data_IF_982121751051
#
_entry.id   IF_982121751051
#
_cell.length_a   1.000
_cell.length_b   1.000
_cell.length_c   1.000
_cell.angle_alpha   90.00
_cell.angle_beta   90.00
_cell.angle_gamma   90.00
#
_symmetry.space_group_name_H-M   'P 1'
#
loop_
_entity.id
_entity.type
_entity.pdbx_description
1 polymer ?
#
# COMPACT_ATOMS: atom_id res chain seq x y z
N UNK A 1 24.84 29.43 1.08
CA UNK A 1 23.18 29.88 1.70
C UNK A 1 22.83 28.87 0.63
N UNK A 2 22.34 28.16 1.21
CA UNK A 2 20.91 27.27 -0.22
C UNK A 2 20.09 27.90 -0.90
N UNK A 3 19.66 28.06 -1.75
CA UNK A 3 19.28 28.63 -2.70
C UNK A 3 17.77 28.35 -2.54
N UNK A 4 17.73 26.66 -2.61
CA UNK A 4 16.66 25.55 -2.68
C UNK A 4 16.42 25.62 -1.29
N UNK A 5 14.94 25.20 -1.34
CA UNK A 5 13.75 23.85 -0.68
C UNK A 5 12.77 22.72 -1.18
N UNK A 6 12.89 21.95 -0.17
CA UNK A 6 11.50 21.19 -0.32
C UNK A 6 10.17 21.41 0.29
N UNK A 7 9.47 21.70 -0.45
CA UNK A 7 7.96 21.88 0.32
C UNK A 7 6.84 20.75 -0.04
N UNK A 8 6.18 20.37 1.03
CA UNK A 8 5.25 19.94 1.07
C UNK A 8 3.92 20.69 1.95
N UNK A 9 2.89 20.48 1.75
CA UNK A 9 1.48 21.29 2.51
C UNK A 9 0.84 20.36 2.36
N UNK A 10 0.53 19.67 3.11
CA UNK A 10 -0.90 18.52 3.71
C UNK A 10 -0.99 18.13 4.56
N UNK A 11 -2.26 17.21 4.95
CA UNK A 11 -2.06 16.63 6.65
C UNK A 11 -1.64 15.20 6.28
N UNK A 12 -0.50 14.90 7.20
CA UNK A 12 -0.17 13.57 7.43
C UNK A 12 -0.73 12.42 7.59
N UNK A 13 -1.33 12.58 7.88
CA UNK A 13 -2.76 11.07 7.96
C UNK A 13 -2.82 10.89 6.30
N UNK A 14 -2.89 11.71 5.29
CA UNK A 14 -3.31 11.04 4.04
C UNK A 14 -1.66 11.63 3.10
N UNK A 15 -0.19 12.05 3.38
CA UNK A 15 0.72 11.95 2.85
C UNK A 15 2.05 11.42 3.58
N UNK A 16 2.03 10.12 2.79
CA UNK A 16 3.14 9.05 3.25
C UNK A 16 4.44 9.72 2.89
N UNK A 17 4.65 10.76 2.38
CA UNK A 17 6.21 11.32 2.33
C UNK A 17 6.36 12.10 3.57
N UNK A 18 5.00 13.10 3.80
CA UNK A 18 4.73 14.20 5.05
C UNK A 18 4.98 13.05 6.34
N UNK A 19 4.63 12.30 6.31
CA UNK A 19 5.09 11.38 7.56
C UNK A 19 6.26 11.02 7.66
N UNK A 20 6.78 10.41 6.43
CA UNK A 20 7.84 9.97 6.59
C UNK A 20 9.22 10.71 6.68
N UNK A 21 9.30 12.25 6.64
CA UNK A 21 9.89 13.08 6.52
C UNK A 21 9.85 13.56 8.40
N UNK A 22 8.57 13.73 8.66
CA UNK A 22 8.30 14.40 10.18
C UNK A 22 8.43 12.86 11.50
N UNK A 23 7.91 11.61 10.61
CA UNK A 23 7.08 10.46 11.61
C UNK A 23 6.44 11.70 13.11
N UNK A 24 5.41 12.26 12.24
CA UNK A 24 3.89 13.07 12.94
C UNK A 24 3.17 13.01 12.23
N UNK A 25 2.23 12.46 12.90
CA UNK A 25 0.39 12.35 12.58
C UNK A 25 -0.10 13.26 12.81
N UNK A 26 -0.85 13.97 11.99
CA UNK A 26 -1.58 14.58 12.14
C UNK A 26 -2.69 15.47 11.10
N UNK A 27 -4.31 15.10 11.62
CA UNK A 27 -5.26 14.90 10.56
C UNK A 27 -5.19 16.32 9.93
N UNK A 28 -4.85 17.38 10.39
CA UNK A 28 -4.62 18.93 9.86
C UNK A 28 -4.02 19.23 8.88
N UNK A 29 -3.41 19.79 7.99
CA UNK A 29 -2.45 20.30 7.17
C UNK A 29 -1.48 21.49 7.77
N UNK A 30 -0.65 20.89 7.51
CA UNK A 30 0.79 22.38 8.10
C UNK A 30 1.89 21.87 6.99
N UNK A 31 2.65 22.57 7.07
CA UNK A 31 4.02 22.96 6.25
C UNK A 31 5.09 22.01 6.81
N UNK A 32 5.77 21.81 5.83
CA UNK A 32 6.86 21.29 6.07
C UNK A 32 7.97 21.52 4.88
N UNK A 33 9.33 22.30 5.49
CA UNK A 33 9.75 22.72 4.47
C UNK A 33 11.42 21.89 5.25
N UNK A 34 11.86 21.29 4.24
CA UNK A 34 13.86 21.31 4.12
C UNK A 34 14.33 22.25 3.44
N UNK A 35 15.53 22.91 4.18
CA UNK A 35 16.00 23.91 3.63
C UNK A 35 17.21 24.18 4.32
N UNK A 36 18.37 24.19 3.23
CA UNK A 36 20.19 23.15 3.44
C UNK A 36 20.38 21.95 4.46
N UNK A 37 19.35 21.30 4.01
CA UNK A 37 19.03 19.54 5.09
C UNK A 37 18.23 19.79 6.41
N UNK A 38 18.30 20.69 6.78
CA UNK A 38 17.14 21.01 8.23
C UNK A 38 15.66 21.00 7.69
N UNK A 39 15.11 19.84 8.57
CA UNK A 39 13.72 19.88 8.13
C UNK A 39 13.00 20.45 9.72
N UNK A 40 11.97 21.70 8.76
CA UNK A 40 11.43 22.80 9.41
C UNK A 40 9.63 22.35 9.42
N UNK A 41 9.17 22.58 10.70
CA UNK A 41 7.62 22.35 10.46
C UNK A 41 6.58 23.85 10.70
N UNK A 42 5.88 24.25 10.22
CA UNK A 42 4.62 25.28 10.71
C UNK A 42 3.91 25.31 10.97
N UNK A 43 3.71 25.19 12.30
CA UNK A 43 2.02 23.99 12.67
C UNK A 43 1.44 25.13 13.65
N UNK A 44 0.15 24.90 13.05
CA UNK A 44 -1.08 25.77 14.02
C UNK A 44 -0.36 25.70 15.64
N UNK A 45 -1.06 26.48 16.68
CA UNK A 45 -0.85 26.44 17.97
C UNK A 45 -1.42 25.08 18.68
N UNK A 46 -2.71 24.67 17.97
CA UNK A 46 -3.08 23.63 17.82
C UNK A 46 -2.15 22.16 18.17
N UNK A 47 -1.14 22.40 17.38
CA UNK A 47 -0.40 21.11 17.52
C UNK A 47 1.12 21.20 17.72
N UNK A 48 1.12 22.75 17.48
CA UNK A 48 2.71 23.15 18.06
C UNK A 48 3.39 22.68 18.97
N UNK A 49 2.83 21.95 20.32
CA UNK A 49 3.32 21.73 21.18
C UNK A 49 3.18 20.11 21.62
N UNK A 50 2.63 19.44 20.44
CA UNK A 50 2.57 18.03 20.17
C UNK A 50 3.95 17.86 18.95
N UNK A 51 4.23 18.39 17.96
CA UNK A 51 4.92 18.39 17.22
C UNK A 51 6.18 18.70 17.82
N UNK A 52 6.62 19.27 18.84
CA UNK A 52 8.09 19.75 19.14
C UNK A 52 8.11 18.29 20.10
N UNK A 53 7.29 17.75 20.49
CA UNK A 53 7.44 16.44 21.29
C UNK A 53 7.33 15.55 20.90
N UNK A 54 6.86 15.45 19.81
CA UNK A 54 6.39 13.64 18.80
C UNK A 54 7.44 13.50 17.62
N UNK A 55 7.77 15.28 16.86
CA UNK A 55 7.92 15.45 15.37
C UNK A 55 9.74 14.76 15.76
N UNK A 56 10.17 13.86 14.41
CA UNK A 56 12.08 14.07 13.99
C UNK A 56 11.97 15.10 13.48
N UNK A 57 12.13 16.17 13.52
CA UNK A 57 12.16 17.75 12.89
C UNK A 57 13.55 18.49 13.75
N UNK A 58 14.56 19.39 12.76
CA UNK A 58 15.10 20.22 13.34
C UNK A 58 14.57 21.50 14.26
N UNK A 59 13.36 22.03 13.58
CA UNK A 59 12.41 23.25 14.05
C UNK A 59 11.12 23.04 13.74
N UNK A 60 10.18 23.10 14.67
CA UNK A 60 9.08 23.77 15.32
C UNK A 60 8.82 24.83 15.13
N UNK A 61 7.99 25.82 14.38
CA UNK A 61 7.66 27.29 14.36
C UNK A 61 5.82 27.23 14.55
N UNK A 62 5.66 28.44 15.05
CA UNK A 62 4.15 28.58 14.95
C UNK A 62 3.57 29.42 13.83
N UNK A 63 2.62 28.84 13.15
CA UNK A 63 1.98 29.73 12.15
C UNK A 63 1.59 31.05 12.80
N UNK A 64 0.91 31.45 14.18
CA UNK A 64 0.70 32.36 14.36
C UNK A 64 1.63 33.33 14.71
N UNK A 65 2.72 32.69 15.25
CA UNK A 65 4.11 34.13 15.79
C UNK A 65 4.66 34.27 14.07
N UNK A 66 4.63 33.80 12.92
CA UNK A 66 4.99 34.36 11.43
C UNK A 66 3.75 35.20 11.18
N UNK A 67 2.58 34.66 11.19
CA UNK A 67 1.52 35.70 10.69
C UNK A 67 1.68 36.90 11.82
N UNK A 68 2.07 37.09 13.03
CA UNK A 68 2.57 38.21 13.64
C UNK A 68 3.63 39.12 13.18
N UNK A 69 4.59 38.27 12.72
CA UNK A 69 5.62 38.86 12.00
C UNK A 69 5.32 39.45 11.04
N UNK A 70 4.38 39.16 9.95
CA UNK A 70 3.75 39.28 8.55
C UNK A 70 2.63 40.74 8.93
N UNK A 71 2.04 40.55 10.01
CA UNK A 71 1.46 42.18 10.36
C UNK A 71 2.29 43.02 10.71
N UNK A 72 3.18 43.35 11.54
CA UNK A 72 4.06 44.01 11.79
C UNK A 72 5.19 44.27 10.35
N UNK A 73 5.05 43.56 9.52
CA UNK A 73 5.56 44.23 8.19
C UNK A 73 4.17 44.88 7.17
N UNK A 74 3.17 45.05 7.86
CA UNK A 74 2.42 45.74 7.12
C UNK A 74 1.51 44.72 6.13
N UNK A 75 1.95 43.37 6.53
CA UNK A 75 0.89 42.11 5.33
C UNK A 75 0.02 41.63 6.73
N UNK A 76 -1.64 41.69 5.60
CA UNK A 76 -2.38 41.03 6.62
C UNK A 76 -3.85 40.99 5.76
N UNK A 77 -4.92 40.26 5.44
CA UNK A 77 -4.13 38.85 6.24
C UNK A 77 -2.95 37.88 5.99
N UNK A 78 -2.02 37.40 6.90
CA UNK A 78 -0.98 36.28 6.45
C UNK A 78 -1.65 34.78 6.53
N UNK A 79 -1.82 34.36 4.86
CA UNK A 79 -2.05 32.86 5.04
C UNK A 79 -0.50 32.24 5.10
N UNK A 80 -0.66 30.66 4.22
CA UNK A 80 0.27 29.97 4.26
C UNK A 80 1.44 30.45 3.21
N UNK A 81 0.90 31.68 1.99
CA UNK A 81 1.99 31.83 1.38
C UNK A 81 2.36 33.00 1.66
N UNK A 82 2.63 33.78 2.87
CA UNK A 82 3.00 35.19 3.09
C UNK A 82 3.80 34.52 3.89
N UNK A 83 3.45 33.15 5.05
CA UNK A 83 4.33 32.73 6.07
C UNK A 83 5.24 32.14 5.36
N UNK A 84 5.22 31.63 4.09
CA UNK A 84 6.28 30.68 3.76
C UNK A 84 7.02 32.04 3.22
N UNK A 85 6.59 32.86 2.34
CA UNK A 85 7.53 33.98 1.68
C UNK A 85 8.68 35.00 3.04
N UNK A 86 7.81 35.19 4.03
CA UNK A 86 8.68 35.49 5.09
C UNK A 86 9.78 34.37 5.47
N UNK A 87 9.31 33.67 5.82
CA UNK A 87 10.45 32.27 5.85
C UNK A 87 11.17 31.94 4.61
N UNK A 88 10.93 32.07 3.74
CA UNK A 88 11.93 31.93 2.46
C UNK A 88 12.84 32.69 2.68
N UNK A 89 12.07 34.12 2.72
CA UNK A 89 13.27 35.53 2.31
C UNK A 89 14.67 35.40 3.88
N UNK A 90 14.11 35.11 4.95
CA UNK A 90 14.86 35.30 5.70
C UNK A 90 16.07 34.20 5.70
N UNK A 91 15.70 32.62 4.98
CA UNK A 91 16.52 32.12 4.82
C UNK A 91 17.16 31.76 3.44
N UNK A 92 17.07 32.99 2.67
CA UNK A 92 17.59 32.90 1.11
C UNK A 92 17.18 31.67 -0.06
N UNK A 93 16.13 31.43 0.34
CA UNK A 93 15.59 30.62 -0.71
C UNK A 93 14.87 31.01 -2.01
N UNK A 94 15.39 30.83 -2.95
CA UNK A 94 14.77 31.48 -4.10
C UNK A 94 13.85 30.08 -5.23
N UNK A 95 14.15 28.92 -4.86
CA UNK A 95 13.54 27.23 -6.04
C UNK A 95 13.25 26.51 -4.66
N UNK A 96 12.27 26.17 -4.77
CA UNK A 96 11.30 25.00 -4.31
C UNK A 96 10.68 23.86 -5.05
N UNK A 97 11.32 22.62 -4.48
CA UNK A 97 10.80 21.51 -5.15
C UNK A 97 9.58 20.97 -4.08
N UNK A 98 8.77 21.16 -5.42
CA UNK A 98 7.34 20.48 -4.56
C UNK A 98 6.92 18.68 -5.21
N UNK A 99 5.94 18.03 -4.23
CA UNK A 99 5.33 17.24 -5.47
C UNK A 99 4.83 17.09 -5.76
N UNK A 100 4.16 15.94 -7.19
CA UNK A 100 3.40 15.93 -8.25
C UNK A 100 1.63 16.51 -7.62
N UNK A 101 1.58 16.27 -6.53
CA UNK A 101 0.11 16.24 -5.50
C UNK A 101 0.19 17.50 -5.17
N UNK A 102 1.16 18.44 -4.90
CA UNK A 102 1.01 19.94 -4.65
C UNK A 102 0.07 20.98 -4.84
N UNK A 103 -0.67 21.20 -4.26
CA UNK A 103 -2.00 22.65 -4.41
C UNK A 103 -1.50 23.86 -5.32
N UNK A 104 -2.01 22.93 -6.72
CA UNK A 104 -2.00 24.38 -7.37
C UNK A 104 -2.37 25.76 -7.17
N UNK A 105 -3.01 26.50 -6.44
CA UNK A 105 -3.44 27.49 -6.04
C UNK A 105 -2.25 28.19 -5.20
N UNK A 106 -1.47 27.43 -4.40
CA UNK A 106 -0.71 27.63 -3.42
C UNK A 106 0.63 27.72 -4.04
N UNK A 107 0.67 27.31 -5.57
CA UNK A 107 1.99 27.10 -6.55
C UNK A 107 2.09 28.51 -6.87
N UNK A 108 0.64 28.77 -7.54
CA UNK A 108 0.54 29.92 -8.19
C UNK A 108 0.84 31.08 -7.60
N UNK A 109 0.10 31.08 -5.91
CA UNK A 109 0.47 32.19 -5.29
C UNK A 109 2.10 32.53 -4.98
N UNK A 110 2.95 31.19 -4.75
CA UNK A 110 4.17 31.03 -4.56
C UNK A 110 4.93 31.74 -5.92
N UNK A 111 4.82 31.30 -7.52
CA UNK A 111 5.11 31.81 -7.75
C UNK A 111 4.68 33.67 -8.54
N UNK A 112 3.61 33.88 -7.83
CA UNK A 112 3.63 35.12 -8.51
C UNK A 112 4.49 35.96 -6.74
N UNK A 113 5.00 35.02 -6.04
CA UNK A 113 6.12 36.06 -5.34
C UNK A 113 7.34 35.93 -5.46
N UNK A 114 7.36 35.43 -7.03
CA UNK A 114 8.79 35.73 -7.17
C UNK A 114 9.20 34.38 -6.80
N UNK A 115 9.10 32.87 -6.36
CA UNK A 115 9.47 31.62 -6.85
C UNK A 115 10.00 30.86 -7.69
N UNK A 116 11.04 30.20 -7.83
CA UNK A 116 11.03 29.01 -8.70
C UNK A 116 10.58 27.86 -8.47
N UNK A 117 9.35 27.13 -8.85
CA UNK A 117 8.68 26.10 -8.63
C UNK A 117 8.95 24.77 -9.39
N UNK A 118 9.49 23.69 -9.06
CA UNK A 118 9.61 22.67 -10.08
C UNK A 118 8.90 21.26 -9.19
N UNK A 119 8.71 20.77 -9.92
CA UNK A 119 7.92 19.08 -9.57
C UNK A 119 9.37 17.92 -9.06
N UNK A 120 9.44 17.66 -7.86
CA UNK A 120 10.19 16.84 -8.08
C UNK A 120 9.43 15.29 -7.94
N UNK A 121 10.60 14.78 -8.82
CA UNK A 121 10.01 13.27 -9.49
C UNK A 121 9.36 12.29 -8.47
N UNK A 122 8.60 11.32 -8.70
CA UNK A 122 8.35 10.08 -7.55
C UNK A 122 9.13 9.17 -7.94
N UNK A 123 9.63 8.48 -6.57
CA UNK A 123 9.35 8.76 -5.12
C UNK A 123 10.01 10.14 -4.62
N UNK A 124 9.06 10.92 -3.79
CA UNK A 124 9.65 12.02 -3.40
C UNK A 124 10.68 12.30 -2.73
N UNK A 125 10.56 11.09 -1.69
CA UNK A 125 11.87 10.69 -0.97
C UNK A 125 12.42 9.48 -1.46
N UNK A 126 13.23 9.11 -2.27
CA UNK A 126 13.96 7.80 -2.85
C UNK A 126 14.37 6.71 -1.79
N UNK A 127 15.04 7.35 -1.12
CA UNK A 127 15.14 6.71 0.05
C UNK A 127 14.04 5.99 1.02
N UNK A 128 13.14 5.96 1.11
CA UNK A 128 11.85 5.69 1.47
C UNK A 128 11.54 4.26 0.95
N UNK A 129 12.44 3.91 -0.43
CA UNK A 129 11.61 2.71 -1.10
C UNK A 129 12.59 1.74 -0.50
N UNK A 130 13.90 1.90 0.35
CA UNK A 130 14.40 0.93 0.78
C UNK A 130 14.81 1.17 2.05
N UNK A 131 14.03 0.15 3.09
CA UNK A 131 13.42 -0.57 3.94
C UNK A 131 14.65 -0.14 5.09
N UNK A 132 14.88 1.03 5.95
CA UNK A 132 15.40 1.02 7.43
C UNK A 132 14.91 -0.24 8.47
N UNK A 133 16.01 -1.40 9.04
CA UNK A 133 15.43 -2.62 9.85
C UNK A 133 14.35 -1.81 10.75
N UNK A 134 14.74 -1.12 11.67
CA UNK A 134 13.14 -0.57 12.15
C UNK A 134 11.55 -0.34 11.36
N UNK A 135 11.71 -0.38 10.03
CA UNK A 135 10.88 -0.21 9.28
C UNK A 135 10.04 -1.06 8.93
N UNK A 136 11.25 -2.25 8.26
CA UNK A 136 10.70 -3.91 8.42
C UNK A 136 10.46 -4.34 9.20
N UNK A 137 10.59 -4.19 10.87
CA UNK A 137 9.79 -4.54 12.00
C UNK A 137 8.21 -4.08 11.76
N UNK A 138 8.29 -3.06 11.68
CA UNK A 138 6.66 -2.93 11.18
C UNK A 138 6.25 -3.14 10.52
N UNK A 139 6.39 -3.37 9.29
CA UNK A 139 6.16 -4.54 8.08
C UNK A 139 5.62 -6.05 9.05
N UNK A 140 6.69 -6.00 9.41
CA UNK A 140 6.52 -7.14 9.93
C UNK A 140 5.49 -7.97 10.83
N UNK A 141 5.55 -6.81 11.65
CA UNK A 141 3.92 -6.75 13.00
C UNK A 141 2.78 -6.72 12.03
N UNK A 142 2.79 -5.79 10.94
CA UNK A 142 1.33 -5.43 10.60
C UNK A 142 1.16 -7.34 9.67
N UNK A 143 1.88 -7.63 9.07
CA UNK A 143 1.97 -9.26 8.72
C UNK A 143 1.57 -9.98 9.45
N UNK A 144 2.07 -10.27 10.76
CA UNK A 144 1.52 -11.16 11.71
C UNK A 144 0.18 -10.71 12.37
N UNK A 145 -0.46 -9.78 12.31
CA UNK A 145 -2.02 -9.34 12.42
C UNK A 145 -2.90 -9.29 11.47
N UNK A 146 -2.07 -9.58 10.10
CA UNK A 146 -2.59 -10.01 8.85
C UNK A 146 -3.00 -11.51 8.82
N UNK A 147 -1.58 -12.23 9.32
CA UNK A 147 -2.04 -13.48 9.44
C UNK A 147 -3.22 -14.26 10.56
N UNK A 148 -3.19 -13.29 11.52
CA UNK A 148 -3.85 -14.11 12.19
C UNK A 148 -4.89 -13.45 11.74
N UNK A 149 -5.56 -12.54 11.45
CA UNK A 149 -7.24 -12.38 10.73
C UNK A 149 -7.07 -13.38 9.73
N UNK A 150 -6.55 -13.64 8.48
CA UNK A 150 -6.82 -14.23 7.76
C UNK A 150 -6.68 -15.91 8.03
N UNK A 151 -6.13 -16.18 8.87
CA UNK A 151 -6.56 -17.28 9.86
C UNK A 151 -7.90 -17.64 10.79
N UNK A 152 -8.42 -16.37 11.52
CA UNK A 152 -9.71 -16.47 12.29
C UNK A 152 -10.99 -16.91 11.61
N UNK A 153 -10.47 -16.14 9.99
CA UNK A 153 -12.04 -16.12 8.90
C UNK A 153 -11.79 -17.51 8.19
N UNK A 154 -10.93 -17.94 8.18
CA UNK A 154 -10.07 -19.33 7.39
C UNK A 154 -10.83 -20.65 8.19
N UNK A 155 -10.54 -20.54 9.70
CA UNK A 155 -11.37 -21.53 10.63
C UNK A 155 -12.81 -21.16 10.45
N UNK A 156 -13.25 -20.24 10.05
CA UNK A 156 -14.80 -19.81 10.08
C UNK A 156 -15.23 -20.68 8.55
N UNK A 157 -14.44 -20.60 7.81
CA UNK A 157 -15.25 -20.91 6.50
C UNK A 157 -15.06 -22.58 6.61
N UNK A 158 -13.97 -23.08 6.82
CA UNK A 158 -13.88 -24.18 6.76
C UNK A 158 -14.47 -25.02 8.03
N UNK A 159 -15.02 -24.77 9.33
CA UNK A 159 -16.12 -25.42 9.96
C UNK A 159 -17.57 -24.94 9.06
N UNK A 160 -17.96 -24.03 8.28
CA UNK A 160 -19.40 -24.15 7.30
C UNK A 160 -19.80 -25.33 7.02
N UNK A 161 -21.15 -25.20 7.35
CA UNK A 161 -21.88 -26.35 6.24
C UNK A 161 -21.97 -26.04 4.66
N UNK A 162 -21.85 -27.18 3.83
CA UNK A 162 -21.94 -27.26 2.51
C UNK A 162 -23.58 -27.51 2.65
N UNK A 163 -24.78 -26.65 1.85
CA UNK A 163 -26.02 -26.75 2.00
C UNK A 163 -26.44 -26.43 0.32
N UNK A 164 -26.65 -27.10 -0.77
CA UNK A 164 -26.75 -27.32 -2.30
C UNK A 164 -25.43 -26.70 -2.18
N UNK A 165 -25.19 -25.88 -2.75
CA UNK A 165 -23.90 -24.65 -3.61
C UNK A 165 -23.49 -23.73 -2.98
N UNK A 166 -23.99 -23.68 -1.31
CA UNK A 166 -23.85 -22.32 -0.82
C UNK A 166 -22.75 -23.04 0.69
N UNK A 167 -22.07 -22.54 1.18
CA UNK A 167 -21.71 -22.16 2.41
C UNK A 167 -22.76 -21.61 3.83
N UNK A 168 -23.47 -22.41 4.62
CA UNK A 168 -23.74 -22.12 6.06
C UNK A 168 -23.02 -21.86 7.37
N UNK A 169 -23.19 -21.20 8.06
CA UNK A 169 -23.02 -20.81 9.27
C UNK A 169 -24.09 -20.69 10.30
N UNK A 170 -24.18 -21.71 11.71
CA UNK A 170 -25.37 -21.50 12.62
C UNK A 170 -26.70 -21.26 11.70
N UNK A 171 -27.06 -21.72 10.45
CA UNK A 171 -27.90 -21.76 9.80
C UNK A 171 -28.38 -20.24 9.27
N UNK A 172 -27.26 -19.78 8.82
CA UNK A 172 -27.82 -18.38 7.85
C UNK A 172 -26.74 -19.27 7.24
N UNK A 173 -26.77 -18.68 5.40
CA UNK A 173 -25.82 -17.99 4.29
C UNK A 173 -24.53 -17.75 4.78
N UNK A 174 -23.37 -17.97 4.85
CA UNK A 174 -22.04 -17.56 5.09
C UNK A 174 -21.73 -16.45 4.08
N UNK A 175 -21.37 -15.18 4.54
CA UNK A 175 -21.60 -14.41 2.93
C UNK A 175 -20.30 -13.31 3.07
N UNK A 176 -19.89 -13.11 1.68
CA UNK A 176 -18.83 -12.03 1.87
C UNK A 176 -18.56 -10.98 3.24
N UNK A 177 -19.50 -10.23 3.30
CA UNK A 177 -19.96 -8.90 4.29
C UNK A 177 -19.10 -9.22 5.91
N UNK A 178 -20.10 -10.82 6.15
CA UNK A 178 -19.88 -11.61 7.22
C UNK A 178 -18.41 -11.70 7.77
N UNK A 179 -17.52 -12.62 6.70
CA UNK A 179 -16.16 -12.61 6.78
C UNK A 179 -15.53 -11.52 6.80
N UNK A 180 -16.01 -10.36 5.54
CA UNK A 180 -15.19 -9.13 6.08
C UNK A 180 -15.24 -8.07 7.24
N UNK A 181 -16.33 -8.68 7.83
CA UNK A 181 -16.50 -7.54 9.21
C UNK A 181 -15.88 -8.89 10.41
N UNK A 182 -15.61 -9.99 9.95
CA UNK A 182 -15.26 -10.89 11.32
C UNK A 182 -13.53 -10.37 11.39
N UNK A 183 -12.93 -10.35 9.87
CA UNK A 183 -11.58 -9.84 9.54
C UNK A 183 -11.27 -8.25 10.18
N UNK A 184 -12.24 -7.43 9.95
CA UNK A 184 -11.73 -6.10 10.39
C UNK A 184 -11.99 -6.39 11.96
N UNK A 185 -12.85 -6.76 13.01
CA UNK A 185 -13.11 -6.89 13.78
C UNK A 185 -11.83 -7.16 14.30
N UNK A 186 -11.34 -8.38 13.71
CA UNK A 186 -10.02 -8.81 14.58
C UNK A 186 -8.89 -7.98 14.17
N UNK A 187 -8.39 -7.32 12.86
CA UNK A 187 -7.56 -6.23 12.45
C UNK A 187 -7.34 -5.16 13.67
N UNK A 188 -8.88 -4.51 13.56
CA UNK A 188 -8.90 -3.49 14.90
C UNK A 188 -8.66 -3.59 16.40
N UNK A 189 -9.02 -5.03 16.67
CA UNK A 189 -8.53 -5.34 18.13
C UNK A 189 -7.18 -5.69 18.23
N UNK A 190 -6.29 -5.73 16.79
CA UNK A 190 -4.92 -5.82 17.21
C UNK A 190 -4.04 -4.63 16.57
N UNK A 191 -4.94 -3.02 17.04
CA UNK A 191 -4.04 -2.15 16.14
C UNK A 191 -4.01 -1.44 14.94
N UNK A 192 -4.89 -2.71 13.67
CA UNK A 192 -4.64 -2.39 12.56
C UNK A 192 -6.11 -2.45 12.15
N UNK A 193 -5.92 -1.34 10.78
CA UNK A 193 -6.98 -0.77 9.98
C UNK A 193 -7.44 -1.61 9.11
N UNK A 194 -8.03 -2.08 9.03
CA UNK A 194 -8.26 -2.81 7.55
C UNK A 194 -9.45 -1.50 6.69
N UNK A 195 -9.14 -1.89 5.26
CA UNK A 195 -10.10 -0.70 4.27
C UNK A 195 -9.98 -1.99 3.24
N UNK A 196 -11.64 -1.90 2.63
CA UNK A 196 -11.49 -2.14 1.38
C UNK A 196 -10.96 -4.07 1.21
N UNK A 197 -10.99 -4.50 2.22
CA UNK A 197 -10.38 -5.68 2.31
C UNK A 197 -11.48 -6.92 1.28
N UNK A 198 -10.76 -7.56 0.54
CA UNK A 198 -11.60 -8.19 -0.32
C UNK A 198 -11.93 -9.47 -0.08
N UNK A 199 -13.19 -10.30 -0.31
CA UNK A 199 -13.59 -11.59 0.30
C UNK A 199 -14.30 -11.63 -1.28
N UNK A 200 -13.98 -12.30 -2.39
CA UNK A 200 -14.78 -12.66 -3.14
C UNK A 200 -14.65 -13.84 -3.82
N UNK A 201 -16.14 -14.62 -4.15
CA UNK A 201 -16.39 -15.49 -4.30
C UNK A 201 -16.55 -15.90 -5.42
N UNK A 202 -15.86 -17.07 -6.16
CA UNK A 202 -16.44 -17.36 -7.43
C UNK A 202 -16.55 -16.10 -8.74
N UNK A 203 -17.76 -16.06 -9.33
CA UNK A 203 -17.41 -14.82 -10.28
C UNK A 203 -16.64 -13.72 -10.34
N UNK A 204 -16.95 -12.81 -8.93
CA UNK A 204 -16.85 -12.05 -8.26
C UNK A 204 -14.99 -11.57 -8.46
N UNK A 205 -14.06 -12.91 -8.09
CA UNK A 205 -13.37 -12.92 -7.67
C UNK A 205 -12.46 -12.83 -9.54
N UNK A 206 -13.04 -12.92 -10.44
CA UNK A 206 -12.21 -12.64 -11.44
C UNK A 206 -12.01 -11.38 -12.10
N UNK A 207 -12.90 -10.22 -10.63
CA UNK A 207 -12.74 -8.92 -11.10
C UNK A 207 -11.68 -8.58 -9.94
N UNK A 208 -10.12 -8.30 -10.30
CA UNK A 208 -9.48 -8.49 -8.58
C UNK A 208 -9.18 -7.32 -7.78
N UNK A 209 -10.08 -6.26 -8.17
CA UNK A 209 -10.73 -5.33 -6.75
C UNK A 209 -12.07 -5.25 -6.78
N UNK A 210 -12.86 -6.12 -6.75
CA UNK A 210 -14.13 -6.45 -6.04
C UNK A 210 -14.03 -6.94 -4.85
N UNK A 211 -14.23 -5.86 -4.07
CA UNK A 211 -14.46 -6.44 -2.34
C UNK A 211 -15.28 -7.59 -2.32
N UNK A 212 -15.78 -8.09 -3.17
CA UNK A 212 -17.00 -9.15 -3.22
C UNK A 212 -18.55 -9.12 -2.37
N UNK A 213 -19.22 -9.90 -2.60
CA UNK A 213 -20.71 -9.67 -1.55
C UNK A 213 -21.67 -10.84 -2.03
N UNK A 214 -22.66 -10.98 -0.30
CA UNK A 214 -23.67 -12.19 -0.86
C UNK A 214 -23.37 -13.26 -0.28
N UNK A 215 -24.20 -14.73 -0.56
CA UNK A 215 -23.18 -15.92 -0.22
C UNK A 215 -22.51 -16.24 -0.62
N UNK A 216 -21.47 -16.69 0.17
CA UNK A 216 -20.18 -17.48 -0.94
C UNK A 216 -20.40 -18.97 -1.54
N UNK A 217 -19.72 -19.25 -2.43
CA UNK A 217 -20.56 -20.79 -2.81
C UNK A 217 -19.43 -21.60 -2.33
N UNK A 218 -20.22 -22.75 -2.06
CA UNK A 218 -19.10 -24.22 -1.66
C UNK A 218 -18.73 -24.66 -3.15
N UNK A 219 -17.44 -25.27 -3.48
CA UNK A 219 -16.87 -25.74 -4.52
C UNK A 219 -16.39 -25.10 -5.33
N UNK A 220 -16.27 -23.73 -5.10
CA UNK A 220 -15.49 -22.45 -5.76
C UNK A 220 -14.46 -21.63 -4.94
N UNK A 221 -13.55 -21.04 -5.70
CA UNK A 221 -12.55 -20.37 -4.67
C UNK A 221 -13.38 -19.19 -4.08
N UNK A 222 -12.77 -18.53 -2.99
CA UNK A 222 -12.96 -17.54 -2.35
C UNK A 222 -11.42 -16.71 -2.10
N UNK A 223 -11.09 -15.63 -2.81
CA UNK A 223 -9.82 -14.67 -2.79
C UNK A 223 -10.21 -13.93 -1.23
N UNK A 224 -9.13 -14.00 -0.40
CA UNK A 224 -9.03 -13.04 0.89
C UNK A 224 -7.87 -12.17 0.85
N UNK A 225 -8.26 -11.18 0.04
CA UNK A 225 -6.91 -10.34 -0.01
C UNK A 225 -6.79 -9.20 1.17
N UNK A 226 -5.97 -8.93 1.87
CA UNK A 226 -5.98 -8.43 3.46
C UNK A 226 -4.88 -7.11 3.41
N UNK A 227 -5.32 -6.23 3.27
CA UNK A 227 -3.84 -4.76 3.05
C UNK A 227 -4.51 -4.20 4.08
N UNK A 228 -4.26 -4.13 5.49
CA UNK A 228 -4.08 -3.33 6.71
C UNK A 228 -3.18 -2.51 6.74
N UNK A 229 -3.52 -1.17 7.37
CA UNK A 229 -2.75 -0.24 8.03
C UNK A 229 -2.21 -0.73 9.37
N UNK A 230 -1.16 -0.58 10.15
CA UNK A 230 -0.85 -0.54 11.63
C UNK A 230 -1.23 1.13 11.93
N UNK A 231 -2.14 0.94 12.99
CA UNK A 231 -2.58 2.43 13.23
C UNK A 231 -0.99 3.01 14.19
N UNK A 232 0.09 2.34 14.88
CA UNK A 232 0.83 2.81 15.38
C UNK A 232 2.15 2.75 14.80
N UNK A 233 2.72 2.96 13.54
CA UNK A 233 3.60 2.76 13.00
C UNK A 233 3.10 3.10 11.47
N UNK A 234 2.18 2.97 11.29
CA UNK A 234 1.66 3.52 9.89
C UNK A 234 1.72 2.51 8.80
N UNK A 235 2.75 1.48 9.07
CA UNK A 235 2.92 0.56 7.77
C UNK A 235 2.16 -0.18 7.44
N UNK A 236 1.62 -0.84 5.96
CA UNK A 236 0.74 -1.63 5.67
C UNK A 236 2.30 -3.29 5.78
N UNK A 237 0.73 -3.86 6.01
CA UNK A 237 1.45 -5.32 5.19
C UNK A 237 0.37 -5.92 3.82
N UNK A 238 0.26 -6.83 3.37
CA UNK A 238 -0.13 -7.13 2.21
C UNK A 238 -0.30 -8.72 1.81
N UNK A 239 -1.39 -9.31 2.02
CA UNK A 239 -1.46 -10.68 2.10
C UNK A 239 -2.86 -11.08 1.32
N UNK A 240 -2.85 -11.99 0.30
CA UNK A 240 -3.25 -12.77 -0.71
C UNK A 240 -3.59 -14.01 -0.12
N UNK A 241 -4.78 -14.92 -0.01
CA UNK A 241 -5.07 -16.20 0.44
C UNK A 241 -6.27 -16.36 -0.92
N UNK A 242 -6.00 -17.90 -1.66
CA UNK A 242 -7.30 -18.15 -1.99
C UNK A 242 -7.67 -19.50 -1.47
N UNK A 243 -9.13 -19.49 -1.40
CA UNK A 243 -9.35 -20.75 -0.03
C UNK A 243 -10.20 -21.27 -0.86
N UNK A 244 -11.19 -22.66 -0.72
CA UNK A 244 -12.10 -23.46 -1.28
C UNK A 244 -12.93 -24.44 -0.48
N UNK A 245 -14.23 -24.04 0.08
CA UNK A 245 -14.61 -25.50 1.27
C UNK A 245 -15.24 -26.46 0.26
N UNK A 246 -15.06 -27.68 0.27
CA UNK A 246 -15.91 -28.53 -0.46
C UNK A 246 -14.62 -29.13 -1.73
N UNK A 247 -15.13 -29.42 -3.38
CA UNK A 247 -14.26 -30.08 -3.90
C UNK A 247 -14.70 -29.12 -5.41
N UNK A 248 -12.69 -28.92 -5.22
CA UNK A 248 -12.30 -28.14 -6.58
C UNK A 248 -12.27 -28.69 -7.54
N UNK A 249 -12.67 -27.71 -9.01
CA UNK A 249 -12.82 -28.72 -10.10
C UNK A 249 -11.03 -28.95 -11.08
N UNK A 250 -10.72 -29.57 -11.86
CA UNK A 250 -9.54 -29.68 -11.98
C UNK A 250 -9.27 -28.61 -12.80
N UNK A 251 -9.87 -27.58 -13.40
CA UNK A 251 -9.11 -26.18 -13.92
C UNK A 251 -9.21 -25.50 -12.23
N UNK A 252 -9.30 -25.43 -11.29
CA UNK A 252 -9.41 -24.62 -10.50
C UNK A 252 -8.21 -25.38 -9.63
N UNK A 253 -7.55 -26.49 -9.52
CA UNK A 253 -6.61 -27.31 -8.81
C UNK A 253 -5.26 -27.06 -9.98
N UNK A 254 -5.53 -26.61 -10.99
CA UNK A 254 -4.32 -26.50 -12.20
C UNK A 254 -4.26 -25.21 -11.78
N UNK A 255 -4.94 -24.11 -12.13
CA UNK A 255 -4.71 -22.83 -11.92
C UNK A 255 -3.84 -22.33 -10.22
N UNK A 256 -4.63 -23.15 -8.97
CA UNK A 256 -4.01 -23.08 -8.28
C UNK A 256 -2.52 -23.02 -7.99
N UNK A 257 -2.35 -24.43 -8.45
CA UNK A 257 -0.75 -25.32 -8.78
C UNK A 257 -0.12 -23.84 -10.07
N UNK A 258 -0.33 -23.67 -10.69
CA UNK A 258 -0.07 -22.46 -11.99
C UNK A 258 0.62 -21.13 -10.88
N UNK A 259 -0.61 -20.95 -10.07
CA UNK A 259 -0.21 -19.81 -9.61
C UNK A 259 0.92 -19.53 -8.41
N UNK A 260 0.69 -20.48 -7.67
CA UNK A 260 2.05 -20.74 -6.79
C UNK A 260 3.27 -21.49 -7.23
N UNK A 261 3.24 -22.20 -8.75
CA UNK A 261 4.48 -21.85 -9.14
C UNK A 261 5.28 -21.11 -9.85
N UNK A 262 4.21 -19.83 -9.91
CA UNK A 262 4.04 -18.05 -10.41
C UNK A 262 4.89 -17.45 -9.68
N UNK A 263 4.68 -17.85 -8.55
CA UNK A 263 4.69 -16.95 -7.10
C UNK A 263 6.35 -17.51 -6.74
N UNK A 264 6.77 -19.26 -6.68
CA UNK A 264 8.03 -19.75 -6.58
C UNK A 264 9.12 -18.85 -7.76
N UNK A 265 8.61 -18.99 -8.36
CA UNK A 265 9.45 -18.18 -9.79
C UNK A 265 9.72 -16.90 -9.56
N UNK A 266 9.27 -16.16 -8.96
CA UNK A 266 8.99 -14.67 -8.92
C UNK A 266 10.17 -14.60 -7.07
N UNK A 267 9.90 -15.69 -6.48
CA UNK A 267 11.33 -15.49 -4.98
C UNK A 267 12.56 -15.89 -5.59
N UNK A 268 12.41 -16.78 -6.75
CA UNK A 268 13.50 -16.91 -7.31
C UNK A 268 14.69 -15.58 -7.59
N UNK A 269 14.06 -15.20 -8.46
CA UNK A 269 14.00 -14.55 -9.68
C UNK A 269 14.78 -12.60 -8.52
N UNK A 270 13.72 -12.57 -7.57
CA UNK A 270 14.31 -11.34 -6.70
C UNK A 270 14.87 -11.77 -6.09
N UNK A 271 16.11 -10.31 -6.79
CA UNK A 271 17.47 -10.27 -5.42
C UNK A 271 18.04 -8.82 -6.18
N UNK A 272 19.11 -8.01 -5.61
CA UNK A 272 19.44 -6.67 -5.97
C UNK A 272 19.70 -6.76 -7.51
N UNK A 273 19.52 -5.76 -8.33
CA UNK A 273 19.68 -5.79 -9.74
C UNK A 273 18.72 -6.42 -10.81
N UNK A 274 17.67 -6.95 -9.83
CA UNK A 274 16.93 -7.76 -10.94
C UNK A 274 15.96 -6.77 -11.47
N UNK A 275 15.27 -7.11 -12.68
CA UNK A 275 14.23 -6.01 -13.23
C UNK A 275 12.84 -6.44 -12.91
N UNK A 276 12.13 -6.12 -12.36
CA UNK A 276 10.84 -6.38 -12.28
C UNK A 276 9.89 -6.97 -13.00
N UNK A 277 10.27 -6.21 -14.39
CA UNK A 277 9.65 -6.54 -15.73
C UNK A 277 10.09 -7.84 -16.04
N UNK A 278 11.24 -8.47 -16.22
CA UNK A 278 11.51 -9.49 -16.28
C UNK A 278 10.92 -10.52 -15.18
N UNK A 279 11.04 -10.54 -13.87
CA UNK A 279 10.36 -10.99 -13.05
C UNK A 279 8.86 -11.46 -13.64
N UNK A 280 7.82 -10.44 -14.04
CA UNK A 280 6.39 -10.50 -14.42
C UNK A 280 6.74 -11.33 -15.79
N UNK A 281 7.49 -10.75 -16.97
CA UNK A 281 7.22 -11.52 -18.06
C UNK A 281 7.55 -13.30 -17.41
N UNK A 282 8.39 -13.84 -17.02
CA UNK A 282 8.65 -14.89 -16.77
C UNK A 282 7.65 -15.85 -16.09
N UNK A 283 6.75 -14.96 -15.25
CA UNK A 283 5.50 -15.55 -14.29
C UNK A 283 4.02 -15.69 -15.92
N UNK A 284 4.36 -14.75 -17.30
CA UNK A 284 3.59 -14.65 -17.82
C UNK A 284 4.03 -15.56 -18.89
N UNK A 285 4.85 -15.99 -18.87
CA UNK A 285 5.68 -17.06 -20.00
C UNK A 285 5.54 -18.31 -19.35
N UNK A 286 4.81 -18.63 -18.16
CA UNK A 286 5.03 -19.96 -17.66
C UNK A 286 3.17 -20.13 -17.75
N UNK A 287 2.26 -18.89 -17.48
CA UNK A 287 1.57 -19.71 -17.76
C UNK A 287 0.68 -19.89 -19.08
N UNK A 288 1.24 -18.77 -19.84
CA UNK A 288 0.98 -18.79 -21.38
C UNK A 288 1.48 -20.42 -22.18
N UNK A 289 2.27 -20.85 -21.77
CA UNK A 289 3.15 -22.34 -22.23
C UNK A 289 2.04 -23.14 -21.15
N UNK A 290 1.43 -23.63 -20.18
CA UNK A 290 0.40 -23.92 -19.69
C UNK A 290 -1.07 -23.76 -20.53
N UNK A 291 -1.28 -23.26 -21.24
CA UNK A 291 -2.24 -22.78 -21.89
C UNK A 291 -3.29 -21.85 -20.88
N UNK A 292 -2.73 -21.39 -20.29
CA UNK A 292 -3.67 -20.11 -19.70
C UNK A 292 -3.37 -19.14 -20.28
N UNK A 293 -4.41 -18.51 -21.03
CA UNK A 293 -3.70 -17.44 -22.10
C UNK A 293 -4.41 -16.08 -21.38
N UNK A 294 -3.69 -14.70 -21.57
CA UNK A 294 -4.37 -14.08 -21.42
C UNK A 294 -4.75 -12.94 -22.00
N UNK A 295 -6.13 -12.40 -22.05
CA UNK A 295 -6.61 -11.68 -23.17
C UNK A 295 -8.05 -11.64 -23.04
N UNK A 296 -9.18 -10.74 -23.79
CA UNK A 296 -10.24 -10.61 -23.89
C UNK A 296 -10.96 -11.56 -24.56
N UNK A 297 -12.01 -12.01 -23.57
CA UNK A 297 -12.83 -13.18 -24.24
C UNK A 297 -14.35 -12.67 -23.87
N UNK A 298 -15.31 -12.68 -24.84
CA UNK A 298 -16.71 -12.20 -24.09
C UNK A 298 -16.83 -10.50 -23.42
N UNK A 299 -15.91 -10.00 -24.06
CA UNK A 299 -15.91 -8.31 -23.29
C UNK A 299 -15.13 -8.27 -22.02
N UNK A 300 -15.12 -9.04 -21.58
CA UNK A 300 -14.43 -9.61 -20.30
C UNK A 300 -12.65 -10.02 -20.40
N UNK A 301 -11.82 -9.66 -19.61
CA UNK A 301 -10.38 -9.77 -19.41
C UNK A 301 -10.43 -10.99 -18.84
N UNK A 302 -9.79 -11.67 -19.22
CA UNK A 302 -9.12 -13.09 -18.24
C UNK A 302 -7.71 -13.66 -18.54
N UNK A 303 -7.43 -14.40 -17.84
CA UNK A 303 -5.88 -14.56 -17.71
C UNK A 303 -5.26 -14.03 -16.56
N UNK A 304 -3.81 -13.33 -16.90
CA UNK A 304 -3.16 -12.72 -15.65
C UNK A 304 -3.06 -11.13 -16.43
N UNK A 305 -3.82 -10.02 -15.89
CA UNK A 305 -3.44 -9.06 -16.53
C UNK A 305 -3.21 -7.81 -15.81
N UNK A 306 -2.80 -8.19 -14.43
CA UNK A 306 -2.18 -6.96 -13.65
C UNK A 306 -0.95 -7.24 -13.42
N UNK A 307 -0.10 -6.42 -12.50
CA UNK A 307 1.52 -6.55 -12.16
C UNK A 307 1.52 -7.96 -11.35
N UNK A 308 2.56 -8.57 -11.15
CA UNK A 308 3.26 -9.54 -10.48
C UNK A 308 3.83 -8.97 -8.65
N UNK A 309 3.43 -7.33 -8.72
CA UNK A 309 3.78 -6.89 -7.09
C UNK A 309 3.99 -5.30 -7.67
N UNK A 310 4.24 -4.77 -6.20
CA UNK A 310 4.38 -3.92 -5.95
C UNK A 310 5.33 -3.39 -5.03
N UNK A 311 5.98 -1.94 -4.51
CA UNK A 311 6.56 -2.35 -3.31
C UNK A 311 5.79 -1.77 -2.16
N UNK A 312 5.76 -1.87 -0.89
CA UNK A 312 5.01 -1.95 0.37
C UNK A 312 5.80 -0.82 1.48
N UNK A 313 4.80 -0.43 1.89
CA UNK A 313 5.52 0.53 3.18
C UNK A 313 4.69 1.57 3.76
N UNK A 314 4.81 2.65 3.70
CA UNK A 314 3.91 3.54 4.18
C UNK A 314 2.44 3.84 3.15
N UNK A 315 2.67 3.45 2.21
CA UNK A 315 1.30 3.28 1.31
C UNK A 315 1.55 2.21 0.92
N UNK A 316 -0.07 1.37 0.49
CA UNK A 316 0.18 0.03 0.24
C UNK A 316 1.09 -0.02 -1.35
N UNK A 317 0.80 0.81 -2.11
CA UNK A 317 1.54 0.90 -3.47
C UNK A 317 2.46 1.81 -3.73
N UNK A 318 3.58 1.41 -3.29
CA UNK A 318 4.65 2.43 -3.67
C UNK A 318 5.92 1.92 -4.81
N UNK A 319 7.23 2.45 -4.92
CA UNK A 319 7.79 2.09 -5.23
C UNK A 319 8.70 0.56 -4.45
N UNK A 320 9.59 -0.41 -5.43
CA UNK A 320 9.29 -0.44 -6.78
C UNK A 320 8.08 -1.07 -7.54
N UNK A 321 8.00 -1.36 -8.99
CA UNK A 321 7.06 -1.72 -9.39
C UNK A 321 7.65 -3.51 -9.97
N UNK A 322 7.05 -4.74 -10.11
CA UNK A 322 7.12 -5.91 -10.69
C UNK A 322 6.00 -6.66 -11.42
N UNK A 323 6.35 -5.82 -12.69
CA UNK A 323 5.32 -5.91 -13.65
C UNK A 323 6.15 -5.39 -15.10
N UNK A 324 5.00 -4.34 -15.77
CA UNK A 324 5.28 -4.42 -17.23
C UNK A 324 5.99 -3.08 -17.62
N UNK A 325 6.78 -2.28 -16.65
CA UNK A 325 7.74 -1.60 -16.85
C UNK A 325 8.91 -2.05 -16.07
N UNK A 326 9.92 -1.40 -16.36
CA UNK A 326 11.16 -1.90 -15.78
C UNK A 326 11.48 -0.64 -14.86
N UNK A 327 11.79 -1.96 -13.82
CA UNK A 327 12.15 -1.65 -12.44
C UNK A 327 13.22 -2.29 -11.97
N UNK A 328 14.43 -1.88 -11.34
CA UNK A 328 15.64 -2.26 -11.03
C UNK A 328 15.65 -2.39 -9.57
N UNK A 329 15.28 -3.57 -8.66
CA UNK A 329 15.27 -4.23 -7.34
C UNK A 329 16.36 -3.66 -7.18
N UNK A 330 16.06 -3.24 -5.56
CA UNK A 330 17.33 -2.90 -4.63
C UNK A 330 17.43 -3.75 -2.84
N UNK A 331 18.54 -4.17 -2.75
CA UNK A 331 18.71 -4.48 -1.23
C UNK A 331 17.80 -3.64 -0.11
N UNK A 332 16.99 -3.80 0.42
CA UNK A 332 16.28 -3.04 1.55
C UNK A 332 14.86 -3.04 0.91
N UNK A 333 14.70 -3.74 -0.30
CA UNK A 333 13.28 -2.96 -0.86
C UNK A 333 12.50 -3.96 -0.33
N UNK A 334 10.63 -3.29 -0.15
CA UNK A 334 9.85 -4.38 0.44
C UNK A 334 8.89 -4.86 -0.61
N UNK A 335 8.78 -5.67 -1.21
CA UNK A 335 7.84 -6.18 -2.39
C UNK A 335 6.29 -6.89 -2.22
N UNK A 336 5.57 -6.86 -3.20
CA UNK A 336 4.91 -8.27 -3.30
C UNK A 336 5.40 -9.05 -3.89
N UNK A 337 4.42 -10.30 -4.24
CA UNK A 337 4.61 -11.00 -5.26
C UNK A 337 3.02 -11.68 -5.28
N UNK A 338 2.46 -11.34 -6.49
CA UNK A 338 0.68 -11.74 -5.90
C UNK A 338 0.28 -12.14 -7.23
N UNK A 339 1.30 -13.28 -7.93
CA UNK A 339 0.64 -13.82 -9.32
C UNK A 339 -0.76 -13.61 -9.34
N UNK A 340 -2.17 -14.06 -10.17
CA UNK A 340 -3.03 -14.40 -10.09
C UNK A 340 -3.72 -14.95 -11.41
N UNK A 341 -4.93 -15.36 -11.33
CA UNK A 341 -5.53 -16.22 -12.58
C UNK A 341 -6.80 -16.22 -12.38
N UNK A 342 -7.45 -15.65 -13.58
CA UNK A 342 -9.17 -15.23 -13.57
C UNK A 342 -9.90 -15.68 -14.51
N UNK A 343 -10.59 -16.68 -14.82
CA UNK A 343 -11.51 -17.14 -15.76
C UNK A 343 -12.87 -17.49 -15.03
N UNK A 344 -14.10 -16.38 -15.81
CA UNK A 344 -15.12 -16.79 -15.53
C UNK A 344 -15.72 -18.09 -15.27
N UNK A 345 -15.43 -19.13 -15.72
CA UNK A 345 -15.87 -20.70 -15.84
C UNK A 345 -14.75 -21.29 -14.48
N UNK A 346 -14.18 -20.82 -13.90
CA UNK A 346 -13.19 -21.08 -12.86
C UNK A 346 -13.75 -20.67 -11.59
N UNK A 347 -13.86 -19.29 -11.94
CA UNK A 347 -13.41 -17.86 -10.78
C UNK A 347 -11.93 -17.61 -11.21
N UNK A 348 -11.28 -16.27 -9.89
CA UNK A 348 -10.32 -15.98 -9.65
C UNK A 348 -9.49 -16.60 -8.44
N UNK A 349 -7.89 -16.80 -8.89
CA UNK A 349 -6.82 -17.55 -8.09
C UNK A 349 -6.24 -16.29 -8.05
N UNK A 350 -5.66 -15.83 -6.81
CA UNK A 350 -4.77 -15.20 -6.32
C UNK A 350 -3.93 -15.54 -4.94
N UNK A 351 -2.65 -15.75 -5.02
CA UNK A 351 -1.86 -16.07 -4.05
C UNK A 351 -0.48 -15.22 -3.76
N UNK A 352 -0.45 -14.19 -2.43
CA UNK A 352 0.86 -12.86 -2.13
C UNK A 352 0.82 -13.19 -1.03
N UNK A 353 2.28 -12.41 -1.49
CA UNK A 353 3.41 -12.70 -0.27
C UNK A 353 4.05 -11.13 -0.06
N UNK A 354 4.47 -10.81 0.82
CA UNK A 354 5.32 -9.96 1.19
C UNK A 354 6.78 -10.09 1.44
N UNK A 355 7.29 -9.54 0.41
CA UNK A 355 8.82 -9.79 0.47
C UNK A 355 10.45 -9.12 1.09
N UNK A 356 11.14 -8.83 1.49
CA UNK A 356 12.21 -8.53 1.86
C UNK A 356 13.37 -8.53 0.98
N UNK A 357 14.35 -7.66 0.08
CA UNK A 357 14.60 -8.09 -1.20
C UNK A 357 16.34 -7.94 -0.22
N UNK A 358 16.70 -9.25 -0.41
CA UNK A 358 17.77 -9.12 0.69
C UNK A 358 19.43 -9.22 -0.27
N UNK A 359 20.47 -8.99 0.52
CA UNK A 359 22.05 -8.72 -0.13
C UNK A 359 21.88 -10.07 -1.61
N UNK A 360 21.39 -11.17 -1.35
CA UNK A 360 21.89 -12.50 -2.49
C UNK A 360 20.40 -13.31 -2.35
N UNK A 361 19.51 -12.18 -2.55
CA UNK A 361 18.45 -12.91 -3.13
C UNK A 361 16.78 -11.80 -2.34
N UNK A 362 16.13 -13.29 -1.62
CA UNK A 362 14.80 -12.11 -0.54
C UNK A 362 14.40 -12.70 0.10
N UNK A 363 13.86 -12.59 1.33
CA UNK A 363 13.25 -13.43 2.42
C UNK A 363 11.65 -13.27 2.19
N UNK A 364 10.88 -14.36 1.69
CA UNK A 364 9.90 -14.27 2.66
C UNK A 364 9.08 -13.79 3.58
N UNK A 365 8.50 -12.83 4.31
CA UNK A 365 7.77 -12.02 5.50
C UNK A 365 6.97 -12.89 5.73
N UNK A 366 6.11 -13.12 4.73
CA UNK A 366 4.76 -13.92 5.21
C UNK A 366 4.57 -15.62 5.18
N UNK A 367 4.09 -15.99 6.58
CA UNK A 367 4.29 -17.26 6.90
C UNK A 367 2.63 -18.27 6.64
N UNK A 368 1.79 -17.29 6.52
CA UNK A 368 0.45 -18.20 6.47
C UNK A 368 0.23 -19.26 5.57
N UNK A 369 0.23 -20.04 5.92
CA UNK A 369 0.06 -21.24 4.69
C UNK A 369 -0.72 -21.30 3.28
N UNK A 370 -0.59 -21.81 2.62
CA UNK A 370 -0.95 -21.40 0.88
C UNK A 370 -1.63 -22.77 0.71
N UNK A 371 -2.69 -22.95 0.93
CA UNK A 371 -3.76 -24.24 0.68
C UNK A 371 -4.71 -23.82 0.75
N UNK A 372 -5.32 -24.59 -0.83
CA UNK A 372 -6.38 -24.36 -1.43
C UNK A 372 -7.67 -24.59 -0.48
N UNK A 373 -7.88 -26.23 -0.19
CA UNK A 373 -8.93 -26.65 0.59
C UNK A 373 -9.06 -26.51 2.31
N UNK A 374 -10.00 -26.19 2.52
CA UNK A 374 -10.13 -25.63 3.57
C UNK A 374 -11.54 -26.90 4.24
N UNK A 375 -11.12 -27.49 5.72
CA UNK A 375 -12.26 -28.01 6.04
C UNK A 375 -12.18 -29.44 5.38
N UNK A 376 -12.36 -30.74 6.23
CA UNK A 376 -12.53 -31.91 5.49
C UNK A 376 -14.11 -32.12 5.20
#
# INVERSE_FOLDING_TARGET
MADSALLIVAASEQDANLYYATHFWAPDSFIFTQIAGKKILVMSDLEVDRARAESSVDEVLSMSRLQAQAKKKGISPAGTTEVLDILYKERGVQKVEVPATFPVALADRLRDKGYTLSIRPEPFFPERSVKKPEEVAAIREAIRCTEEAINSVVQVIAQSEIRGDELWLQGKPLTSELIRKAMHLHLMGADCLGRETIVAGGTQACDPHCIGSGPLRAHWPIVLDVFPVSMKTRYFADITRTVLRGKPSEKVKTMYRLVREGQEIGFKMIKPGADGKAVHQAIMDHFEKNGFHTGEVNGRMQGFFHGTGHGLGLEIHEAPRVGGVKDILQEGQVVTVEPGLYYLDAGGIRIEDDLLVTAHGCEVLSKYPRELVVGD
#
